data_IF_171099225709
#
_entry.id   IF_171099225709
#
_cell.length_a   1.000
_cell.length_b   1.000
_cell.length_c   1.000
_cell.angle_alpha   90.00
_cell.angle_beta   90.00
_cell.angle_gamma   90.00
#
_symmetry.space_group_name_H-M   'P 1'
#
loop_
_entity.id
_entity.type
_entity.pdbx_description
1 polymer ?
#
# COMPACT_ATOMS: atom_id res chain seq x y z
N UNK A 1 4.20 11.91 -20.22
CA UNK A 1 4.16 11.58 -19.53
C UNK A 1 4.32 9.89 -19.65
N UNK A 2 5.41 9.51 -19.32
CA UNK A 2 5.47 7.80 -19.61
C UNK A 2 5.22 7.23 -18.80
N UNK A 3 3.76 6.26 -19.21
CA UNK A 3 3.57 5.51 -18.41
C UNK A 3 3.80 4.61 -17.79
N UNK A 4 4.57 3.93 -16.26
CA UNK A 4 5.25 3.07 -15.74
C UNK A 4 4.33 1.89 -15.81
N UNK A 5 5.45 0.80 -15.85
CA UNK A 5 4.52 -0.32 -15.44
C UNK A 5 4.19 -0.86 -14.51
N UNK A 6 3.15 -1.46 -14.16
CA UNK A 6 2.74 -1.67 -12.85
C UNK A 6 2.14 -2.83 -12.50
N UNK A 7 2.25 -3.42 -11.28
CA UNK A 7 1.92 -4.98 -10.84
C UNK A 7 0.18 -5.42 -11.27
N UNK A 8 -0.10 -4.41 -11.29
CA UNK A 8 -1.52 -4.02 -11.48
C UNK A 8 -2.23 -5.16 -13.57
N UNK A 9 -0.84 -4.37 -14.10
CA UNK A 9 -1.22 -4.25 -15.17
C UNK A 9 -0.66 -5.90 -15.93
N UNK A 10 -0.34 -7.32 -14.99
CA UNK A 10 -0.54 -8.97 -14.87
C UNK A 10 -1.94 -8.82 -14.21
N UNK A 11 -2.21 -8.65 -13.42
CA UNK A 11 -3.72 -8.73 -12.88
C UNK A 11 -4.58 -8.22 -13.68
N UNK A 12 -4.70 -7.18 -14.66
CA UNK A 12 -5.97 -6.89 -15.26
C UNK A 12 -5.85 -8.06 -16.64
N UNK A 13 -5.04 -8.59 -17.02
CA UNK A 13 -4.58 -8.94 -18.02
C UNK A 13 -5.03 -10.63 -17.59
N UNK A 14 -4.32 -11.38 -16.31
CA UNK A 14 -5.30 -12.44 -16.11
C UNK A 14 -6.58 -12.30 -15.75
N UNK A 15 -7.30 -11.22 -15.23
CA UNK A 15 -8.58 -11.15 -14.72
C UNK A 15 -9.79 -11.22 -16.37
N UNK A 16 -8.46 -10.45 -17.29
CA UNK A 16 -9.60 -10.37 -18.76
C UNK A 16 -9.42 -11.73 -19.38
N UNK A 17 -8.36 -12.75 -18.78
CA UNK A 17 -8.44 -14.44 -19.56
C UNK A 17 -8.87 -15.30 -18.27
N UNK A 18 -9.55 -14.54 -16.87
CA UNK A 18 -11.11 -15.31 -17.12
C UNK A 18 -12.11 -15.30 -17.77
N UNK A 19 -12.66 -16.33 -17.63
CA UNK A 19 -14.16 -16.68 -18.67
C UNK A 19 -14.69 -16.48 -17.53
N UNK A 20 -15.13 -16.62 -16.44
CA UNK A 20 -15.86 -16.11 -15.03
C UNK A 20 -15.62 -14.99 -14.36
N UNK A 21 -14.82 -14.27 -15.22
CA UNK A 21 -14.38 -12.73 -14.42
C UNK A 21 -15.65 -12.08 -14.03
N UNK A 22 -15.20 -11.28 -12.74
CA UNK A 22 -16.42 -10.31 -12.20
C UNK A 22 -15.86 -9.09 -12.72
N UNK A 23 -17.34 -7.82 -12.57
CA UNK A 23 -17.19 -6.91 -12.46
C UNK A 23 -16.18 -6.18 -11.32
N UNK A 24 -14.94 -5.40 -12.30
CA UNK A 24 -13.81 -5.61 -11.12
C UNK A 24 -13.91 -3.80 -10.44
N UNK A 25 -13.79 -3.75 -9.16
CA UNK A 25 -13.28 -2.21 -8.50
C UNK A 25 -11.91 -2.11 -8.45
N UNK A 26 -11.49 -1.09 -8.96
CA UNK A 26 -9.90 -1.06 -8.53
C UNK A 26 -10.19 0.48 -7.94
N UNK A 27 -9.69 -0.13 -6.42
CA UNK A 27 -9.32 0.78 -4.82
C UNK A 27 -8.18 1.28 -4.92
N UNK A 28 -7.87 2.81 -4.38
CA UNK A 28 -6.65 2.90 -3.47
C UNK A 28 -6.38 4.28 -3.17
N UNK A 29 -5.53 4.89 -2.92
CA UNK A 29 -5.57 5.81 -2.33
C UNK A 29 -5.09 6.95 -3.89
N UNK A 30 -5.37 8.20 -3.52
CA UNK A 30 -5.04 9.27 -4.69
C UNK A 30 -4.29 9.44 -5.27
N UNK A 31 -4.10 9.28 -6.74
CA UNK A 31 -3.18 9.74 -7.50
C UNK A 31 -2.14 8.70 -7.67
N UNK A 32 -2.63 7.25 -6.84
CA UNK A 32 -1.50 6.07 -7.21
C UNK A 32 -1.89 5.43 -9.12
N UNK A 33 -2.57 6.18 -9.72
CA UNK A 33 -2.04 5.40 -10.81
C UNK A 33 -3.74 4.93 -11.69
N UNK A 34 -4.49 4.98 -10.43
CA UNK A 34 -5.49 4.22 -11.11
C UNK A 34 -6.11 4.28 -12.59
N UNK A 35 -6.63 5.30 -12.61
CA UNK A 35 -7.11 5.72 -14.00
C UNK A 35 -6.44 5.12 -15.08
N UNK A 36 -5.15 5.75 -14.97
CA UNK A 36 -4.27 5.24 -16.22
C UNK A 36 -3.70 3.94 -15.97
N UNK A 37 -3.31 3.48 -15.23
CA UNK A 37 -3.72 1.98 -15.91
C UNK A 37 -4.75 1.09 -15.94
N UNK A 38 -5.89 1.82 -15.99
CA UNK A 38 -6.88 1.10 -16.30
C UNK A 38 -7.48 1.86 -17.54
N UNK A 39 -6.90 2.99 -17.85
CA UNK A 39 -7.33 3.43 -19.68
C UNK A 39 -6.09 2.66 -20.59
N UNK A 40 -5.04 2.38 -19.92
CA UNK A 40 -3.88 1.68 -20.84
C UNK A 40 -4.60 0.22 -20.69
N UNK A 41 -4.86 -0.35 -20.32
CA UNK A 41 -5.27 -1.80 -20.55
C UNK A 41 -6.18 -1.76 -21.50
N UNK A 42 -7.41 -0.82 -21.40
CA UNK A 42 -8.92 -0.81 -21.57
C UNK A 42 -7.98 -0.45 -23.40
N UNK A 43 -7.22 0.13 -23.72
CA UNK A 43 -6.80 0.60 -24.90
C UNK A 43 -6.15 -0.85 -26.13
N UNK A 44 -5.26 -1.26 -25.12
CA UNK A 44 -4.51 -2.49 -25.38
C UNK A 44 -5.79 -3.43 -25.67
N UNK A 45 -6.03 -3.69 -24.92
CA UNK A 45 -7.19 -5.40 -25.30
C UNK A 45 -8.56 -4.64 -25.63
N UNK A 46 -9.23 -3.72 -26.29
CA UNK A 46 -10.50 -3.63 -26.48
C UNK A 46 -10.91 -2.68 -27.48
N UNK A 47 -11.63 -3.28 -28.92
CA UNK A 47 -12.15 -2.86 -29.41
C UNK A 47 -12.70 -0.86 -29.63
N UNK A 48 -13.41 -1.25 -28.37
CA UNK A 48 -14.30 0.35 -27.67
C UNK A 48 -14.15 0.24 -26.51
N UNK A 49 -14.00 1.32 -25.98
CA UNK A 49 -13.62 1.61 -24.58
C UNK A 49 -14.64 2.69 -24.04
N UNK A 50 -15.50 2.71 -23.41
CA UNK A 50 -16.50 3.69 -22.68
C UNK A 50 -16.09 4.22 -21.23
N UNK A 51 -15.30 5.21 -21.61
CA UNK A 51 -14.70 6.10 -20.10
C UNK A 51 -15.30 6.91 -19.44
N UNK A 52 -16.29 6.97 -18.33
CA UNK A 52 -16.87 8.01 -17.72
C UNK A 52 -16.45 8.12 -16.40
N UNK A 53 -15.79 9.65 -15.87
CA UNK A 53 -15.23 10.17 -15.15
C UNK A 53 -16.64 10.94 -14.32
N UNK A 54 -17.34 10.29 -13.23
CA UNK A 54 -18.32 11.12 -12.64
C UNK A 54 -18.16 12.03 -11.98
N UNK A 55 -16.68 12.51 -11.66
CA UNK A 55 -16.73 13.86 -11.45
C UNK A 55 -16.93 15.10 -12.22
N UNK A 56 -16.10 14.94 -13.22
CA UNK A 56 -16.05 15.52 -15.03
C UNK A 56 -17.48 15.44 -15.35
N UNK A 57 -18.18 14.60 -15.68
CA UNK A 57 -18.53 14.30 -16.85
C UNK A 57 -20.26 14.02 -15.77
N UNK A 58 -20.75 14.91 -15.16
CA UNK A 58 -21.69 14.88 -13.96
C UNK A 58 -22.88 14.49 -14.81
N UNK A 59 -23.88 14.79 -16.05
CA UNK A 59 -24.50 14.23 -16.90
C UNK A 59 -25.05 12.88 -17.00
N UNK A 60 -23.70 11.63 -16.73
CA UNK A 60 -23.44 10.35 -17.10
C UNK A 60 -24.42 9.94 -15.52
N UNK A 61 -24.35 10.64 -14.77
CA UNK A 61 -25.11 9.64 -13.35
C UNK A 61 -26.36 9.52 -13.69
N UNK A 62 -26.90 10.44 -14.50
CA UNK A 62 -28.73 10.26 -15.06
C UNK A 62 -28.76 8.76 -15.91
N UNK A 63 -27.77 7.90 -16.28
CA UNK A 63 -27.83 6.86 -16.76
C UNK A 63 -28.72 5.55 -15.87
N UNK A 64 -28.43 5.62 -14.32
CA UNK A 64 -28.84 4.83 -13.58
C UNK A 64 -30.56 5.32 -13.07
N UNK A 65 -31.10 6.29 -13.41
CA UNK A 65 -32.11 7.09 -13.15
C UNK A 65 -33.58 6.12 -13.62
N UNK A 66 -33.79 5.22 -14.57
CA UNK A 66 -34.19 4.58 -14.89
C UNK A 66 -33.97 2.80 -14.36
N UNK A 67 -33.10 2.59 -12.97
CA UNK A 67 -33.14 1.30 -12.82
C UNK A 67 -31.44 1.32 -13.04
N UNK A 68 -31.33 -0.65 -13.07
CA UNK A 68 -29.98 -0.98 -13.37
C UNK A 68 -30.17 -2.06 -14.42
N UNK A 69 -30.92 -1.88 -14.92
CA UNK A 69 -30.92 -3.02 -16.32
C UNK A 69 -29.75 -2.33 -17.45
N UNK A 70 -29.28 -3.52 -17.61
CA UNK A 70 -28.18 -3.15 -18.78
C UNK A 70 -28.86 -2.48 -19.99
N UNK A 71 -29.85 -2.93 -20.51
CA UNK A 71 -30.47 -2.26 -22.05
C UNK A 71 -30.58 -1.07 -21.41
N UNK A 72 -30.98 -0.32 -20.50
CA UNK A 72 -31.39 0.84 -20.19
C UNK A 72 -30.33 1.60 -19.68
N UNK A 73 -29.05 1.26 -19.16
CA UNK A 73 -27.59 1.62 -19.14
C UNK A 73 -27.11 2.11 -20.70
N UNK A 74 -27.00 0.72 -21.21
CA UNK A 74 -26.65 1.37 -22.78
C UNK A 74 -27.16 2.13 -23.62
N UNK A 75 -28.47 2.19 -23.40
CA UNK A 75 -29.48 3.14 -24.30
C UNK A 75 -29.26 4.37 -23.79
N UNK A 76 -29.17 4.47 -22.75
CA UNK A 76 -29.05 6.19 -22.11
C UNK A 76 -27.39 6.36 -22.66
N UNK A 77 -26.56 5.65 -22.17
CA UNK A 77 -25.55 6.13 -22.41
C UNK A 77 -25.34 6.50 -23.97
N UNK A 78 -26.11 5.69 -25.04
CA UNK A 78 -26.23 6.21 -26.39
C UNK A 78 -26.88 7.36 -26.44
N UNK A 79 -27.96 7.54 -26.00
CA UNK A 79 -29.01 9.06 -26.03
C UNK A 79 -27.94 10.32 -25.66
N UNK A 80 -27.21 10.31 -24.44
CA UNK A 80 -26.46 11.18 -24.13
C UNK A 80 -25.41 11.01 -25.01
N UNK A 81 -25.01 10.22 -25.56
CA UNK A 81 -23.49 10.25 -26.19
C UNK A 81 -23.91 9.43 -27.73
N UNK A 82 -24.48 9.65 -28.97
CA UNK A 82 -24.89 9.17 -30.01
C UNK A 82 -23.25 8.64 -30.84
N UNK A 83 -21.74 9.15 -30.11
CA UNK A 83 -20.61 8.70 -30.59
C UNK A 83 -20.04 7.76 -30.04
N UNK A 84 -20.56 7.19 -28.71
CA UNK A 84 -20.25 6.03 -28.70
C UNK A 84 -20.76 4.62 -29.33
N UNK A 85 -19.66 4.04 -29.02
CA UNK A 85 -19.65 2.62 -29.74
C UNK A 85 -19.75 1.29 -29.12
N UNK A 86 -20.77 0.55 -28.43
CA UNK A 86 -21.07 -0.08 -27.64
C UNK A 86 -21.59 -1.50 -27.90
N UNK A 87 -20.42 -2.10 -28.12
CA UNK A 87 -20.79 -3.82 -29.17
C UNK A 87 -20.74 -4.62 -27.79
N UNK A 88 -21.28 -6.35 -27.65
CA UNK A 88 -21.20 -7.20 -26.71
C UNK A 88 -19.72 -8.10 -26.98
N UNK A 89 -18.99 -8.04 -25.75
CA UNK A 89 -17.81 -8.44 -26.42
C UNK A 89 -16.68 -8.20 -26.72
N UNK A 90 -16.82 -6.70 -26.84
CA UNK A 90 -15.60 -5.97 -28.09
C UNK A 90 -15.55 -4.81 -26.45
N UNK A 91 -16.85 -4.51 -25.88
CA UNK A 91 -16.84 -2.84 -25.14
C UNK A 91 -16.33 -3.09 -23.61
N UNK A 92 -15.20 -2.28 -23.17
CA UNK A 92 -14.72 -2.18 -21.84
C UNK A 92 -15.58 -0.92 -21.30
N UNK A 93 -16.51 -1.24 -20.07
CA UNK A 93 -17.01 0.05 -19.46
C UNK A 93 -16.40 0.55 -18.60
N UNK A 94 -15.94 1.74 -18.67
CA UNK A 94 -14.70 2.17 -17.11
C UNK A 94 -15.70 3.09 -16.54
N UNK A 95 -16.19 3.32 -15.12
CA UNK A 95 -16.55 4.07 -14.64
C UNK A 95 -15.62 4.10 -13.24
N UNK A 96 -15.12 5.37 -13.73
CA UNK A 96 -14.38 6.75 -13.06
C UNK A 96 -14.69 7.26 -11.68
N UNK A 97 -14.11 7.32 -10.93
CA UNK A 97 -14.46 8.11 -9.57
C UNK A 97 -15.75 7.69 -8.79
N UNK A 98 -15.95 6.38 -8.81
CA UNK A 98 -17.33 5.70 -8.01
C UNK A 98 -18.12 6.27 -7.29
N UNK A 99 -17.21 6.45 -6.43
CA UNK A 99 -17.24 7.16 -5.25
C UNK A 99 -18.40 9.13 -5.27
N UNK A 100 -18.70 8.92 -6.58
CA UNK A 100 -19.48 10.40 -7.30
C UNK A 100 -20.55 9.77 -8.21
N UNK A 101 -20.65 8.56 -8.14
CA UNK A 101 -22.39 7.65 -8.74
C UNK A 101 -22.35 6.67 -7.80
N UNK A 102 -22.31 6.40 -6.64
CA UNK A 102 -22.62 4.92 -5.55
C UNK A 102 -23.67 4.09 -6.81
N UNK A 103 -24.16 4.88 -7.66
CA UNK A 103 -25.78 3.76 -8.01
C UNK A 103 -24.70 2.61 -9.43
N UNK A 104 -23.36 3.11 -9.81
CA UNK A 104 -22.91 2.36 -10.69
C UNK A 104 -22.13 1.14 -10.05
N UNK A 105 -22.03 1.34 -8.36
CA UNK A 105 -21.69 -0.23 -7.98
C UNK A 105 -22.81 -1.42 -7.35
N UNK A 106 -24.33 -0.48 -7.51
CA UNK A 106 -25.20 -1.28 -7.12
C UNK A 106 -25.64 -1.89 -8.88
N UNK A 107 -24.88 -1.15 -9.93
CA UNK A 107 -25.39 -2.18 -11.20
C UNK A 107 -24.50 -2.97 -11.32
N UNK A 108 -23.64 -3.46 -10.96
CA UNK A 108 -22.40 -4.66 -11.10
C UNK A 108 -23.11 -5.76 -11.17
N UNK A 109 -23.83 -5.64 -10.52
CA UNK A 109 -24.75 -7.52 -10.53
C UNK A 109 -25.44 -7.46 -11.42
N UNK A 110 -26.33 -6.30 -12.51
CA UNK A 110 -26.97 -6.70 -13.98
C UNK A 110 -25.85 -6.77 -14.64
N UNK A 111 -24.69 -6.18 -14.65
CA UNK A 111 -23.60 -6.80 -15.58
C UNK A 111 -23.39 -7.91 -15.37
N UNK A 112 -23.16 -8.60 -14.56
CA UNK A 112 -22.20 -9.97 -14.55
C UNK A 112 -23.27 -11.05 -15.35
N UNK A 113 -24.69 -10.83 -14.82
CA UNK A 113 -25.92 -11.50 -15.39
C UNK A 113 -26.08 -11.42 -16.67
N UNK A 114 -25.44 -10.50 -17.09
CA UNK A 114 -25.96 -10.19 -18.85
C UNK A 114 -24.82 -10.34 -19.05
N UNK A 115 -23.16 -10.43 -18.79
CA UNK A 115 -22.44 -10.90 -19.04
C UNK A 115 -22.00 -10.42 -20.70
N UNK A 116 -22.84 -9.32 -21.33
CA UNK A 116 -22.26 -8.78 -22.67
C UNK A 116 -21.16 -7.78 -22.53
N UNK A 117 -20.93 -7.58 -21.66
CA UNK A 117 -20.28 -6.48 -21.32
C UNK A 117 -18.81 -6.60 -19.79
N UNK A 118 -17.70 -6.37 -20.21
CA UNK A 118 -16.60 -6.09 -19.14
C UNK A 118 -16.89 -4.72 -18.46
N UNK A 119 -17.06 -4.55 -17.60
CA UNK A 119 -16.93 -3.58 -16.67
C UNK A 119 -15.92 -3.64 -15.20
N UNK A 120 -15.26 -2.39 -15.49
CA UNK A 120 -14.09 -1.72 -14.33
C UNK A 120 -14.70 -1.07 -13.68
N UNK A 121 -14.92 -0.37 -12.30
CA UNK A 121 -14.81 0.65 -11.93
C UNK A 121 -13.99 1.13 -10.59
N UNK A 122 -13.34 2.56 -10.74
CA UNK A 122 -11.90 2.84 -10.30
C UNK A 122 -12.95 4.16 -8.77
N UNK A 123 -12.45 4.28 -8.08
CA UNK A 123 -12.83 5.10 -6.85
C UNK A 123 -11.29 5.27 -5.64
N UNK A 124 -11.31 6.49 -5.12
CA UNK A 124 -10.28 6.71 -4.00
C UNK A 124 -11.24 5.93 -2.78
N UNK A 125 -10.31 5.20 -1.94
CA UNK A 125 -10.46 4.51 -0.56
C UNK A 125 -11.54 6.01 0.21
N UNK A 126 -10.86 7.03 0.17
CA UNK A 126 -11.70 8.02 0.87
C UNK A 126 -13.01 8.63 0.28
N UNK A 127 -13.27 8.10 -0.67
CA UNK A 127 -14.40 8.45 -1.00
C UNK A 127 -15.47 7.34 -1.10
N UNK A 128 -15.24 6.42 -0.88
CA UNK A 128 -16.06 5.12 -1.23
C UNK A 128 -16.95 5.18 0.43
N UNK A 129 -18.12 5.99 0.33
CA UNK A 129 -19.30 5.40 1.13
C UNK A 129 -20.03 4.37 1.00
N UNK A 130 -19.78 3.14 1.86
CA UNK A 130 -20.41 1.73 1.42
C UNK A 130 -21.85 1.64 1.98
N UNK A 131 -22.18 2.68 2.84
CA UNK A 131 -23.81 3.26 3.22
C UNK A 131 -24.62 3.99 2.50
N UNK A 132 -23.74 4.43 1.62
CA UNK A 132 -24.53 5.18 0.58
C UNK A 132 -25.15 4.21 -0.82
N UNK A 133 -24.81 3.03 -1.23
CA UNK A 133 -24.86 2.33 -1.93
C UNK A 133 -25.53 1.26 -1.64
N UNK A 134 -26.71 1.38 -2.52
CA UNK A 134 -28.22 0.51 -2.31
C UNK A 134 -28.01 -0.99 -1.95
N UNK A 135 -27.01 -1.18 -3.19
CA UNK A 135 -26.70 -2.72 -2.89
C UNK A 135 -25.53 -2.87 -3.23
N UNK A 136 -24.30 -3.23 -2.65
CA UNK A 136 -22.91 -3.54 -2.96
C UNK A 136 -22.32 -4.73 -3.95
N UNK A 137 -23.30 -5.17 -4.84
CA UNK A 137 -23.27 -6.46 -5.68
C UNK A 137 -22.10 -7.60 -4.66
N UNK A 138 -22.58 -7.86 -3.53
CA UNK A 138 -21.94 -8.89 -2.65
C UNK A 138 -22.13 -10.08 -3.30
N UNK A 139 -21.28 -10.92 -3.71
CA UNK A 139 -20.58 -12.14 -4.66
C UNK A 139 -20.88 -11.94 -6.63
N UNK A 140 -20.56 -10.72 -7.03
CA UNK A 140 -21.50 -10.31 -8.35
C UNK A 140 -19.92 -9.32 -9.03
N UNK A 141 -18.52 -9.48 -7.81
CA UNK A 141 -17.64 -8.01 -7.59
C UNK A 141 -16.43 -8.47 -7.37
N UNK A 142 -15.33 -8.49 -7.91
CA UNK A 142 -14.07 -8.80 -7.40
C UNK A 142 -13.76 -6.77 -7.08
N UNK A 143 -12.66 -7.14 -5.93
CA UNK A 143 -12.23 -5.85 -5.24
C UNK A 143 -10.27 -6.24 -5.55
N UNK A 144 -9.88 -5.09 -6.39
CA UNK A 144 -8.59 -5.04 -6.39
C UNK A 144 -7.87 -3.73 -5.80
N UNK A 145 -7.08 -3.92 -5.05
CA UNK A 145 -6.09 -2.48 -3.62
C UNK A 145 -4.99 -2.22 -4.57
N UNK A 146 -5.30 -0.81 -5.12
CA UNK A 146 -4.18 -0.79 -5.46
C UNK A 146 -2.94 0.31 -5.23
N UNK A 147 -1.92 0.19 -4.68
CA UNK A 147 -1.12 1.03 -3.85
C UNK A 147 0.21 2.07 -4.62
N UNK A 148 0.85 2.69 -3.97
CA UNK A 148 2.00 3.65 -4.57
C UNK A 148 3.08 2.16 -5.23
N UNK A 149 3.66 2.87 -6.18
CA UNK A 149 5.01 1.62 -6.58
C UNK A 149 5.50 1.53 -5.12
N UNK A 150 5.38 -0.12 -5.33
CA UNK A 150 6.81 -0.54 -4.65
C UNK A 150 8.15 -0.34 -5.36
N UNK A 151 8.98 -1.45 -4.54
CA UNK A 151 10.36 -1.50 -4.72
C UNK A 151 11.07 -2.01 -5.95
N UNK A 152 9.70 -2.78 -6.02
CA UNK A 152 9.91 -4.03 -7.32
C UNK A 152 9.50 -3.17 -8.72
N UNK A 153 8.45 -2.48 -8.66
CA UNK A 153 7.85 -1.88 -10.03
C UNK A 153 8.57 0.04 -9.97
N UNK A 154 9.55 -0.07 -9.04
CA UNK A 154 10.65 1.03 -8.80
C UNK A 154 11.62 0.80 -9.63
N UNK A 155 11.80 -0.36 -9.48
CA UNK A 155 13.15 -1.14 -10.39
C UNK A 155 13.17 -1.35 -11.84
N UNK A 156 11.70 -1.55 -12.17
CA UNK A 156 11.17 -1.47 -13.20
C UNK A 156 11.27 0.20 -14.01
N UNK A 157 10.92 0.58 -13.45
CA UNK A 157 10.74 2.19 -13.83
C UNK A 157 12.75 2.33 -14.10
N UNK A 158 13.57 1.92 -13.66
CA UNK A 158 14.57 2.41 -13.44
C UNK A 158 15.32 1.34 -14.59
N UNK A 159 14.64 0.37 -14.70
CA UNK A 159 14.97 -0.35 -16.04
C UNK A 159 15.53 -1.76 -15.86
N UNK A 160 15.14 -2.50 -14.56
CA UNK A 160 15.47 -3.63 -14.31
C UNK A 160 14.26 -3.95 -14.88
N UNK A 161 14.43 -5.66 -15.43
CA UNK A 161 13.40 -6.59 -15.96
C UNK A 161 13.37 -7.58 -14.92
N UNK A 162 12.21 -8.75 -15.30
CA UNK A 162 12.25 -9.51 -14.52
C UNK A 162 13.30 -10.53 -14.17
N UNK A 163 13.99 -10.73 -15.13
CA UNK A 163 15.39 -11.81 -14.76
C UNK A 163 16.15 -11.15 -13.76
N UNK A 164 16.14 -9.84 -13.26
CA UNK A 164 16.85 -9.36 -12.60
C UNK A 164 16.43 -9.63 -10.77
N UNK A 165 15.19 -9.41 -10.82
CA UNK A 165 13.94 -9.44 -9.93
C UNK A 165 14.11 -11.58 -9.12
N UNK A 166 14.13 -12.08 -10.19
CA UNK A 166 14.24 -13.76 -10.31
C UNK A 166 15.82 -14.08 -9.36
N UNK A 167 16.67 -13.73 -9.86
CA UNK A 167 18.05 -13.61 -9.54
C UNK A 167 18.23 -13.38 -8.15
N UNK A 168 17.34 -11.94 -7.43
CA UNK A 168 17.71 -11.80 -6.11
C UNK A 168 16.79 -12.99 -5.17
N UNK A 169 15.48 -13.51 -5.77
CA UNK A 169 15.07 -13.81 -5.02
C UNK A 169 15.65 -15.50 -5.04
N UNK A 170 16.60 -15.95 -6.23
CA UNK A 170 17.53 -16.83 -5.86
C UNK A 170 17.89 -16.94 -5.48
N UNK A 171 19.26 -15.96 -5.15
CA UNK A 171 20.07 -15.94 -4.06
C UNK A 171 19.43 -15.35 -2.64
N UNK A 172 18.00 -14.83 -2.48
CA UNK A 172 17.70 -14.85 -1.12
C UNK A 172 17.21 -16.10 -0.68
N UNK A 173 17.00 -17.81 -1.70
CA UNK A 173 16.43 -18.69 -1.59
C UNK A 173 17.76 -19.93 -0.97
N UNK A 174 18.89 -19.36 -1.69
CA UNK A 174 19.90 -20.56 -1.71
C UNK A 174 21.03 -19.56 -0.29
N UNK A 175 20.36 -18.91 -0.05
CA UNK A 175 21.37 -18.07 1.05
C UNK A 175 22.41 -17.86 0.35
N UNK A 176 22.62 -17.20 -0.55
CA UNK A 176 23.60 -17.28 -1.22
C UNK A 176 24.12 -15.27 -1.10
N UNK A 177 25.44 -14.55 -0.82
CA UNK A 177 25.76 -13.55 -0.33
C UNK A 177 25.48 -12.87 -2.40
N UNK A 178 25.15 -11.63 -1.87
CA UNK A 178 25.63 -10.55 -3.13
C UNK A 178 26.57 -9.95 -3.75
N UNK A 179 27.06 -9.93 -4.98
CA UNK A 179 28.47 -8.91 -4.74
C UNK A 179 28.55 -7.81 -4.26
N UNK A 180 29.55 -7.72 -4.15
CA UNK A 180 29.62 -6.11 -3.80
C UNK A 180 28.72 -5.26 -4.37
N UNK A 181 29.21 -4.93 -6.42
CA UNK A 181 28.91 -4.17 -6.62
C UNK A 181 27.04 -4.56 -6.79
N UNK A 182 26.82 -5.73 -6.63
CA UNK A 182 24.90 -5.58 -6.70
C UNK A 182 24.57 -5.02 -5.68
N UNK A 183 25.04 -5.03 -4.47
CA UNK A 183 25.17 -4.71 -2.99
C UNK A 183 25.23 -2.81 -3.20
N UNK A 184 25.86 -2.39 -3.50
CA UNK A 184 26.46 -0.91 -3.53
C UNK A 184 25.19 -0.35 -4.50
N UNK A 185 25.29 -1.00 -5.91
CA UNK A 185 23.93 -0.54 -6.81
C UNK A 185 22.50 -0.69 -5.81
N UNK A 186 22.11 -1.85 -5.22
CA UNK A 186 21.03 -2.08 -4.73
C UNK A 186 20.59 -0.63 -3.52
N UNK A 187 21.49 -0.52 -2.62
CA UNK A 187 21.34 0.24 -1.77
C UNK A 187 21.16 1.87 -2.42
N UNK A 188 22.10 1.98 -2.94
CA UNK A 188 21.84 3.59 -3.42
C UNK A 188 20.16 3.42 -4.45
N UNK A 189 19.83 2.36 -5.07
CA UNK A 189 18.54 2.43 -5.28
C UNK A 189 17.47 2.22 -4.28
N UNK A 190 17.42 1.92 -3.65
CA UNK A 190 16.74 2.01 -2.46
C UNK A 190 16.51 3.01 -1.51
N UNK A 191 18.03 3.67 -1.64
CA UNK A 191 18.11 5.27 -1.15
C UNK A 191 17.34 6.12 -1.70
N UNK A 192 17.25 5.87 -2.66
CA UNK A 192 16.73 7.12 -4.13
C UNK A 192 15.29 6.77 -3.65
N UNK A 193 14.81 5.24 -3.94
CA UNK A 193 13.13 4.91 -3.42
C UNK A 193 12.75 5.19 -2.29
N UNK A 194 13.56 5.42 -1.18
CA UNK A 194 13.21 5.89 0.18
C UNK A 194 12.90 7.05 0.44
N UNK A 195 13.71 7.92 -0.21
CA UNK A 195 13.70 9.39 -0.44
C UNK A 195 12.25 10.05 -1.48
N UNK A 196 12.46 9.03 -2.32
CA UNK A 196 10.76 10.13 -3.42
C UNK A 196 9.76 9.26 -2.80
N UNK A 197 9.75 8.20 -2.74
CA UNK A 197 8.69 7.00 -2.30
C UNK A 197 8.04 6.01 -3.54
N UNK A 198 6.60 5.93 -3.70
CA UNK A 198 6.36 5.26 -4.68
C UNK A 198 5.37 5.63 -5.14
N UNK A 199 5.03 7.65 -5.00
CA UNK A 199 3.56 7.71 -5.55
C UNK A 199 3.93 8.30 -7.73
N UNK A 200 3.19 7.34 -8.12
CA UNK A 200 3.84 7.38 -9.59
C UNK A 200 4.72 8.92 -10.16
N UNK A 201 3.86 9.76 -9.99
CA UNK A 201 4.34 11.11 -10.82
C UNK A 201 5.81 11.20 -10.18
N UNK A 202 6.39 10.69 -8.89
CA UNK A 202 7.18 11.40 -8.16
C UNK A 202 8.07 10.72 -8.92
N UNK A 203 8.01 9.68 -9.13
CA UNK A 203 8.95 8.44 -9.53
C UNK A 203 9.12 8.91 -11.02
N UNK A 204 7.92 9.04 -12.12
CA UNK A 204 7.97 9.66 -13.22
C UNK A 204 9.14 10.59 -13.35
N UNK A 205 8.96 11.82 -12.39
CA UNK A 205 10.08 12.83 -12.92
C UNK A 205 11.24 12.61 -12.56
N UNK A 206 11.25 12.04 -11.20
CA UNK A 206 12.91 11.45 -10.56
C UNK A 206 13.61 10.40 -12.18
N UNK A 207 12.65 9.42 -12.75
CA UNK A 207 13.51 8.44 -13.70
C UNK A 207 13.07 9.30 -14.85
N UNK A 208 12.52 10.30 -15.72
CA UNK A 208 12.59 11.34 -16.40
C UNK A 208 13.98 12.28 -16.44
N UNK A 209 14.18 12.83 -15.09
CA UNK A 209 15.26 13.96 -15.07
C UNK A 209 16.61 13.25 -14.61
N UNK A 210 16.22 12.31 -14.67
CA UNK A 210 17.75 11.45 -13.39
C UNK A 210 18.64 11.81 -12.20
N UNK A 211 17.65 12.69 -11.72
CA UNK A 211 17.53 13.76 -10.57
C UNK A 211 16.31 13.86 -9.66
N UNK A 212 16.26 14.67 -8.63
CA UNK A 212 15.63 14.54 -7.78
C UNK A 212 14.92 15.98 -8.16
N UNK A 213 15.65 16.86 -8.80
CA UNK A 213 14.77 18.36 -8.80
C UNK A 213 13.36 18.19 -9.23
N UNK A 214 12.76 19.07 -8.57
CA UNK A 214 11.38 18.97 -8.18
C UNK A 214 10.72 17.71 -7.25
N UNK A 215 11.43 17.01 -7.07
CA UNK A 215 10.47 15.74 -6.40
C UNK A 215 9.79 16.31 -5.24
N UNK A 216 10.70 16.90 -4.24
CA UNK A 216 10.18 17.48 -2.82
C UNK A 216 9.15 18.32 -3.06
N UNK A 217 8.91 19.26 -3.99
CA UNK A 217 7.89 19.91 -4.51
C UNK A 217 6.81 19.34 -4.18
N UNK A 218 6.88 18.09 -5.26
CA UNK A 218 5.89 17.61 -5.73
C UNK A 218 5.54 16.53 -4.86
N UNK A 219 5.98 15.97 -3.89
CA UNK A 219 5.73 15.35 -2.48
C UNK A 219 5.00 15.89 -1.76
N UNK A 220 5.81 17.40 -1.42
CA UNK A 220 4.69 18.61 -0.26
C UNK A 220 3.21 18.82 -1.59
N UNK A 221 3.22 18.99 -2.14
CA UNK A 221 1.62 19.30 -2.95
C UNK A 221 1.24 17.57 -2.51
N UNK A 222 1.48 16.89 -2.82
CA UNK A 222 0.46 15.64 -2.66
C UNK A 222 -0.36 15.48 -1.02
N UNK A 223 1.29 15.88 0.27
CA UNK A 223 0.70 16.19 1.74
C UNK A 223 -0.71 17.29 1.57
N UNK A 224 -0.41 18.44 0.98
CA UNK A 224 -1.29 19.33 1.15
C UNK A 224 -2.72 18.88 0.27
N UNK A 225 -2.41 18.04 -0.88
CA UNK A 225 -3.51 17.49 -1.12
C UNK A 225 -4.45 16.69 -0.55
N UNK A 226 -3.82 15.69 0.12
CA UNK A 226 -4.18 14.72 1.06
C UNK A 226 -5.16 15.95 2.97
N UNK A 227 -4.29 16.17 3.15
CA UNK A 227 -4.59 17.61 4.11
C UNK A 227 -6.30 17.73 2.98
N UNK A 228 -6.40 18.48 1.87
CA UNK A 228 -7.75 18.77 2.09
C UNK A 228 -8.62 17.75 1.52
N UNK A 229 -8.16 16.90 1.05
CA UNK A 229 -9.10 15.75 1.17
C UNK A 229 -9.66 15.23 2.42
N UNK A 230 -8.68 15.22 3.34
CA UNK A 230 -9.70 15.03 5.05
C UNK A 230 -10.25 15.65 5.31
N UNK A 231 -10.24 17.28 4.87
CA UNK A 231 -11.23 18.04 5.36
C UNK A 231 -12.73 17.75 3.87
N UNK A 232 -12.60 17.20 3.47
CA UNK A 232 -13.75 17.43 2.37
C UNK A 232 -14.36 16.50 2.39
N UNK A 233 -13.79 14.74 2.93
CA UNK A 233 -14.33 13.39 2.98
C UNK A 233 -14.38 12.95 4.02
N UNK A 234 -14.24 13.65 5.57
CA UNK A 234 -14.24 13.26 6.83
C UNK A 234 -15.43 13.85 7.32
N UNK A 235 -16.51 13.74 6.67
CA UNK A 235 -18.28 14.15 6.76
C UNK A 235 -18.56 12.67 8.61
N UNK A 236 -19.07 13.83 9.29
CA UNK A 236 -19.62 13.36 10.59
C UNK A 236 -18.22 13.28 11.40
N UNK A 237 -17.37 13.28 11.13
CA UNK A 237 -16.02 13.16 11.89
C UNK A 237 -15.51 14.78 12.61
N UNK A 238 -14.59 14.66 13.25
CA UNK A 238 -14.14 15.75 14.08
C UNK A 238 -12.98 15.89 13.20
N UNK A 239 -12.94 16.67 12.28
CA UNK A 239 -11.95 16.75 11.23
C UNK A 239 -10.39 17.44 11.67
N UNK A 240 -10.78 18.32 12.91
CA UNK A 240 -9.14 19.17 13.65
C UNK A 240 -9.06 17.40 14.01
N UNK A 241 -9.71 16.34 14.76
CA UNK A 241 -8.86 15.49 15.04
C UNK A 241 -7.97 14.57 14.04
N UNK A 242 -8.52 14.62 13.38
CA UNK A 242 -7.85 13.66 11.94
C UNK A 242 -6.72 14.06 11.46
N UNK A 243 -6.87 15.61 11.27
CA UNK A 243 -5.58 16.16 11.26
C UNK A 243 -4.52 16.44 12.38
N UNK A 244 -5.18 16.44 13.54
CA UNK A 244 -3.86 16.34 14.53
C UNK A 244 -3.45 15.18 14.87
N UNK A 245 -4.39 13.86 14.42
CA UNK A 245 -3.57 12.97 14.15
C UNK A 245 -2.59 12.48 12.82
N UNK A 246 -2.91 13.07 11.80
CA UNK A 246 -1.74 13.12 10.61
C UNK A 246 -0.68 13.97 10.84
N UNK A 247 -0.96 14.86 11.60
CA UNK A 247 0.15 15.95 11.64
C UNK A 247 1.34 15.07 12.65
N UNK A 248 0.79 14.83 13.69
CA UNK A 248 2.04 13.95 14.21
C UNK A 248 2.58 13.02 14.48
N UNK A 249 1.92 12.03 13.25
CA UNK A 249 2.69 10.82 12.98
C UNK A 249 4.00 10.73 13.15
N UNK A 250 4.99 11.92 12.10
CA UNK A 250 6.15 11.97 12.20
C UNK A 250 7.09 12.22 13.62
N UNK A 251 6.08 13.12 14.47
CA UNK A 251 6.70 13.59 15.76
C UNK A 251 6.57 12.19 16.77
N UNK A 252 6.08 11.17 16.59
CA UNK A 252 5.71 9.57 17.27
C UNK A 252 6.90 8.89 16.63
N UNK A 253 7.13 8.72 15.48
CA UNK A 253 8.02 7.67 14.79
C UNK A 253 9.39 8.72 15.15
N UNK A 254 9.72 9.68 15.51
CA UNK A 254 11.07 10.26 16.13
C UNK A 254 11.56 9.82 17.03
N UNK A 255 10.55 9.25 18.24
CA UNK A 255 10.64 8.88 19.71
C UNK A 255 11.47 7.25 19.97
N UNK A 256 12.15 7.66 20.43
CA UNK A 256 12.49 6.00 20.90
C UNK A 256 11.53 4.82 21.37
N UNK A 257 10.07 5.20 22.00
CA UNK A 257 9.20 4.54 22.04
C UNK A 257 7.74 4.86 20.78
N UNK A 258 7.82 4.39 19.80
CA UNK A 258 7.35 4.59 18.21
C UNK A 258 5.40 4.36 18.64
N UNK A 259 5.27 3.75 19.73
CA UNK A 259 3.81 3.73 20.36
C UNK A 259 3.23 5.30 20.09
N UNK A 260 2.20 5.65 18.98
CA UNK A 260 1.15 6.39 19.33
C UNK A 260 0.16 6.52 20.53
N UNK A 261 0.52 7.92 21.46
CA UNK A 261 -0.30 8.11 22.71
C UNK A 261 -1.39 8.96 22.30
N UNK A 262 -2.75 8.84 22.04
CA UNK A 262 -3.36 9.82 22.18
C UNK A 262 -3.12 10.68 22.87
N UNK A 263 -3.22 10.79 24.60
CA UNK A 263 -2.85 11.67 25.52
C UNK A 263 -2.02 12.41 25.28
N UNK A 264 -1.42 12.16 24.16
CA UNK A 264 0.61 13.56 23.87
C UNK A 264 -0.23 14.64 22.60
N UNK A 265 -1.08 14.08 22.55
CA UNK A 265 -1.40 15.14 21.08
C UNK A 265 -2.67 16.02 21.56
N UNK A 266 -3.13 15.89 22.15
CA UNK A 266 -4.60 16.29 22.94
C UNK A 266 -4.39 16.51 24.35
N UNK A 267 -4.46 17.45 25.37
CA UNK A 267 -4.85 17.53 26.86
C UNK A 267 -6.38 16.85 26.97
N UNK A 268 -6.11 16.04 27.90
CA UNK A 268 -6.99 15.47 27.89
C UNK A 268 -8.22 14.65 27.31
N UNK A 269 -6.94 14.15 26.15
CA UNK A 269 -7.64 12.97 24.92
C UNK A 269 -7.83 11.58 25.68
N UNK A 270 -8.68 11.17 24.84
CA UNK A 270 -8.68 10.01 25.60
C UNK A 270 -8.88 8.98 24.02
N UNK A 271 -8.24 7.56 24.46
CA UNK A 271 -8.54 6.59 22.82
C UNK A 271 -9.63 6.54 22.31
N UNK A 272 -11.02 6.28 23.01
CA UNK A 272 -11.91 5.78 22.73
C UNK A 272 -12.89 7.10 21.61
N UNK A 273 -12.30 8.90 22.14
CA UNK A 273 -12.78 9.30 21.25
C UNK A 273 -12.12 9.83 19.39
N UNK A 274 -10.84 9.12 19.32
CA UNK A 274 -10.21 9.32 18.28
C UNK A 274 -9.88 7.13 17.14
N UNK A 275 -10.75 6.55 17.82
CA UNK A 275 -10.72 5.31 17.26
C UNK A 275 -11.64 5.35 16.08
N UNK A 276 -12.73 5.79 15.36
CA UNK A 276 -13.01 6.69 14.43
C UNK A 276 -11.60 7.28 13.28
N UNK A 277 -10.97 8.40 14.09
CA UNK A 277 -10.56 8.72 13.28
C UNK A 277 -9.05 7.97 12.67
N UNK A 278 -8.46 7.32 13.42
CA UNK A 278 -7.44 6.46 12.71
C UNK A 278 -8.51 5.06 11.94
N UNK A 279 -9.11 4.83 12.42
CA UNK A 279 -9.80 3.68 11.14
C UNK A 279 -10.17 4.50 9.91
N UNK A 280 -10.38 5.59 10.09
CA UNK A 280 -11.21 6.44 8.96
C UNK A 280 -9.37 6.75 7.94
N UNK A 281 -8.62 7.12 8.51
CA UNK A 281 -7.06 7.45 8.02
C UNK A 281 -6.50 6.48 7.69
N UNK A 282 -6.70 4.83 7.64
CA UNK A 282 -6.68 3.81 7.58
C UNK A 282 -7.21 3.51 6.11
N UNK A 283 -8.48 3.37 6.31
CA UNK A 283 -9.61 3.43 5.33
C UNK A 283 -9.47 4.01 3.70
N UNK A 284 -9.05 5.35 4.45
CA UNK A 284 -8.60 6.16 3.31
C UNK A 284 -7.22 5.98 2.54
N UNK A 285 -6.63 5.07 3.41
CA UNK A 285 -5.47 4.63 2.62
C UNK A 285 -4.40 5.73 2.76
N UNK A 286 -4.33 6.53 3.76
CA UNK A 286 -3.46 7.41 4.17
C UNK A 286 -2.24 6.78 5.21
N UNK A 287 -2.41 5.98 5.97
CA UNK A 287 -1.61 5.45 6.61
C UNK A 287 -1.88 3.98 7.11
N UNK A 288 -0.52 3.27 7.01
CA UNK A 288 -0.71 1.93 7.54
C UNK A 288 -0.44 2.02 9.55
N UNK A 289 -1.46 1.05 9.96
CA UNK A 289 -1.81 0.25 11.83
C UNK A 289 -0.76 -0.90 11.72
N UNK A 290 0.04 -0.19 12.68
CA UNK A 290 0.97 -1.60 13.42
C UNK A 290 0.45 -1.85 14.59
N UNK A 291 -0.30 -2.81 15.09
CA UNK A 291 -0.88 -3.15 16.42
C UNK A 291 0.05 -3.80 17.21
N UNK A 292 0.02 -3.70 18.65
CA UNK A 292 0.82 -4.49 19.31
C UNK A 292 0.05 -5.76 19.65
N UNK A 293 0.79 -6.67 19.83
CA UNK A 293 0.59 -8.69 19.96
C UNK A 293 0.28 -8.26 21.62
N UNK A 294 -0.74 -8.82 22.05
CA UNK A 294 -1.05 -9.07 23.51
C UNK A 294 0.01 -10.64 24.04
N UNK A 295 0.13 -11.01 23.66
CA UNK A 295 0.77 -12.35 23.14
C UNK A 295 1.38 -13.04 21.82
N UNK A 296 2.84 -13.12 22.20
CA UNK A 296 3.47 -13.72 20.57
C UNK A 296 3.02 -15.25 20.40
N UNK A 297 1.93 -15.22 20.03
CA UNK A 297 1.15 -16.66 19.59
C UNK A 297 0.59 -16.56 18.00
N UNK A 298 0.33 -17.52 17.51
CA UNK A 298 -1.23 -17.85 16.24
C UNK A 298 -2.30 -17.90 17.03
N UNK A 299 -3.44 -17.26 16.44
CA UNK A 299 -3.38 -16.62 14.84
C UNK A 299 -3.28 -15.09 15.30
N UNK A 300 -2.23 -14.35 14.59
CA UNK A 300 -1.67 -12.87 14.58
C UNK A 300 -3.64 -12.25 14.81
N UNK A 301 -4.26 -11.68 13.92
CA UNK A 301 -5.42 -11.29 13.95
C UNK A 301 -6.29 -11.21 15.47
N UNK A 302 -6.07 -12.52 16.32
CA UNK A 302 -7.21 -12.80 17.78
C UNK A 302 -6.06 -12.36 18.15
N UNK A 303 -4.81 -11.91 18.88
CA UNK A 303 -4.26 -11.95 19.60
C UNK A 303 -3.05 -10.19 19.63
N UNK A 304 -3.85 -8.96 19.07
CA UNK A 304 -3.51 -7.76 19.19
C UNK A 304 -4.33 -7.49 20.08
N UNK A 305 -3.99 -6.15 20.69
CA UNK A 305 -4.90 -5.07 21.44
C UNK A 305 -4.61 -3.49 20.11
N UNK A 306 -6.25 -3.75 20.48
CA UNK A 306 -6.78 -2.55 19.79
C UNK A 306 -6.33 -1.01 20.16
N UNK A 307 -6.14 -1.23 21.34
CA UNK A 307 -5.29 0.46 22.12
C UNK A 307 -4.21 0.57 21.80
N UNK A 308 -3.35 0.20 21.46
CA UNK A 308 -1.77 -0.53 21.58
C UNK A 308 -1.15 -0.28 20.32
N UNK A 309 -1.04 0.69 19.48
CA UNK A 309 -0.36 1.06 17.63
C UNK A 309 0.86 1.81 17.46
N UNK A 310 1.24 1.20 16.71
CA UNK A 310 2.01 2.39 15.69
C UNK A 310 1.62 2.78 14.90
N UNK A 311 2.03 4.51 14.15
CA UNK A 311 0.94 4.85 12.98
C UNK A 311 2.49 4.58 12.01
N UNK A 312 1.77 4.49 10.57
CA UNK A 312 3.33 4.70 9.83
C UNK A 312 2.40 5.64 8.52
N UNK A 313 3.02 6.17 7.78
CA UNK A 313 2.85 6.40 6.03
C UNK A 313 2.80 5.66 5.37
N UNK A 314 1.64 5.51 4.38
CA UNK A 314 1.75 4.77 3.77
C UNK A 314 2.62 4.63 2.35
N UNK A 315 3.78 5.54 2.23
CA UNK A 315 4.52 6.14 1.40
C UNK A 315 5.39 6.73 1.91
N UNK A 316 6.39 5.59 2.06
CA UNK A 316 7.84 6.45 2.19
C UNK A 316 8.53 7.98 2.49
N UNK A 317 8.06 8.68 0.66
CA UNK A 317 8.40 9.41 0.08
C UNK A 317 7.52 10.66 0.91
N UNK A 318 6.12 10.27 1.38
CA UNK A 318 5.41 11.20 1.96
C UNK A 318 5.82 11.54 3.24
N UNK A 319 6.39 10.67 3.76
CA UNK A 319 6.67 10.81 5.35
C UNK A 319 8.15 11.76 5.38
N UNK A 320 9.43 11.71 4.07
CA UNK A 320 10.71 12.08 4.07
C UNK A 320 10.12 13.76 4.05
N UNK A 321 8.93 13.80 3.19
CA UNK A 321 8.54 15.38 2.84
C UNK A 321 7.66 15.89 3.68
N UNK A 322 7.01 15.40 4.82
CA UNK A 322 6.57 16.07 6.06
C UNK A 322 7.86 16.35 6.82
N UNK A 323 9.03 16.14 6.40
CA UNK A 323 9.72 16.96 7.80
C UNK A 323 10.74 17.89 6.89
N UNK A 324 12.25 18.55 7.61
CA UNK A 324 12.70 19.70 7.29
C UNK A 324 13.17 19.26 5.90
N UNK A 325 13.14 20.63 5.27
CA UNK A 325 13.62 21.03 4.09
C UNK A 325 15.04 19.75 3.47
N UNK A 326 16.11 20.22 4.14
CA UNK A 326 16.96 19.56 4.36
C UNK A 326 16.99 18.10 4.46
N UNK A 327 16.02 17.80 5.26
CA UNK A 327 15.63 16.18 5.32
C UNK A 327 15.99 15.11 4.31
N UNK A 328 15.52 15.55 3.04
CA UNK A 328 15.59 14.67 1.55
C UNK A 328 17.08 14.79 1.67
N UNK A 329 18.05 15.60 1.32
CA UNK A 329 19.23 15.75 1.18
C UNK A 329 19.86 15.05 2.58
N UNK A 330 19.86 14.43 3.62
CA UNK A 330 20.61 14.26 4.60
C UNK A 330 20.48 12.76 4.47
N UNK A 331 19.04 12.36 4.03
CA UNK A 331 18.68 10.86 3.50
C UNK A 331 20.01 10.29 2.18
N UNK A 332 19.52 11.13 1.02
CA UNK A 332 20.53 11.13 0.10
C UNK A 332 21.96 10.46 0.76
N UNK A 333 22.21 11.66 1.23
CA UNK A 333 24.30 11.18 1.42
C UNK A 333 24.30 10.18 2.41
N UNK A 334 22.77 9.43 3.01
CA UNK A 334 23.00 8.77 3.95
C UNK A 334 23.75 9.42 5.42
N UNK A 335 23.20 10.44 6.17
CA UNK A 335 23.71 10.93 7.31
C UNK A 335 23.14 10.01 8.25
N UNK A 336 23.87 10.64 9.65
CA UNK A 336 23.68 9.69 10.32
C UNK A 336 22.16 10.81 11.06
N UNK A 337 20.71 10.17 11.33
CA UNK A 337 19.86 11.21 12.07
C UNK A 337 19.64 10.22 13.48
N UNK A 338 20.43 9.52 14.17
CA UNK A 338 20.21 8.94 15.43
C UNK A 338 18.93 7.87 15.55
N UNK A 339 18.26 8.10 16.04
CA UNK A 339 16.88 7.27 16.79
C UNK A 339 15.73 7.36 15.44
N UNK A 340 15.61 8.86 14.55
CA UNK A 340 15.16 9.03 12.91
C UNK A 340 15.67 7.95 12.18
N UNK A 341 16.56 7.51 12.01
CA UNK A 341 16.91 6.74 10.91
C UNK A 341 16.31 5.67 11.14
N UNK A 342 16.44 5.02 12.39
CA UNK A 342 15.21 3.73 12.65
C UNK A 342 14.25 3.90 11.97
N UNK A 343 13.38 4.72 11.93
CA UNK A 343 12.27 5.51 12.42
C UNK A 343 11.70 4.96 10.78
N UNK A 344 12.86 5.73 9.57
CA UNK A 344 12.44 5.57 8.08
C UNK A 344 12.18 4.08 7.69
N UNK A 345 13.23 3.40 8.23
CA UNK A 345 13.77 2.20 7.66
C UNK A 345 12.57 1.29 7.91
N UNK A 346 12.20 1.36 9.41
CA UNK A 346 10.69 1.07 10.11
C UNK A 346 9.10 1.18 9.30
N UNK A 347 9.51 2.50 8.66
CA UNK A 347 8.08 2.93 8.23
C UNK A 347 8.26 2.27 6.53
N UNK A 348 9.10 2.25 6.13
CA UNK A 348 9.93 1.62 4.58
C UNK A 348 9.12 -0.05 4.91
N UNK A 349 9.89 -0.35 5.36
CA UNK A 349 9.53 -2.07 6.02
C UNK A 349 8.05 -2.27 5.86
N UNK A 350 7.64 -1.42 7.03
CA UNK A 350 6.06 -1.49 7.11
C UNK A 350 5.61 -1.45 5.76
N UNK A 351 5.83 -0.28 5.08
CA UNK A 351 4.97 0.00 4.02
C UNK A 351 5.10 -1.09 2.76
N UNK A 352 6.58 -1.86 2.82
CA UNK A 352 6.76 -2.71 1.92
C UNK A 352 6.04 -4.20 2.01
N UNK A 353 5.46 -4.39 3.47
CA UNK A 353 5.05 -5.51 3.96
C UNK A 353 3.30 -5.20 3.86
N UNK A 354 2.95 -4.13 4.06
CA UNK A 354 1.76 -4.39 4.08
C UNK A 354 1.04 -4.14 1.74
N UNK A 355 2.13 -3.34 0.84
CA UNK A 355 1.98 -3.97 -0.34
C UNK A 355 2.09 -5.17 -0.66
N UNK A 356 2.78 -5.84 0.33
CA UNK A 356 2.57 -7.46 0.05
C UNK A 356 1.62 -8.23 0.64
N UNK A 357 0.72 -7.51 1.07
CA UNK A 357 -0.46 -7.85 1.42
C UNK A 357 -0.37 -8.45 3.03
N UNK A 358 0.80 -7.89 3.93
CA UNK A 358 0.30 -8.07 4.88
C UNK A 358 -0.36 -7.61 6.14
N UNK A 359 -0.56 -7.70 7.33
CA UNK A 359 -1.12 -6.92 8.36
C UNK A 359 0.10 -6.24 9.57
N UNK A 360 0.38 -5.51 9.71
CA UNK A 360 0.98 -4.90 10.54
C UNK A 360 0.95 -5.83 11.76
N UNK A 361 2.14 -6.18 13.14
CA UNK A 361 2.10 -6.44 14.00
C UNK A 361 3.27 -6.19 14.52
N UNK A 362 3.66 -5.28 15.64
CA UNK A 362 4.53 -5.61 16.67
C UNK A 362 4.75 -6.11 17.57
N UNK A 363 5.39 -6.50 18.36
CA UNK A 363 5.35 -6.77 20.23
C UNK A 363 6.13 -6.09 21.33
N UNK A 364 5.83 -5.62 22.18
CA UNK A 364 6.25 -4.95 23.09
C UNK A 364 5.95 -5.64 24.50
N UNK A 365 6.79 -5.74 25.22
CA UNK A 365 6.36 -6.36 26.85
C UNK A 365 7.02 -5.14 27.30
N UNK A 366 6.35 -4.68 28.47
CA UNK A 366 6.27 -3.12 29.31
C UNK A 366 7.22 -4.29 30.34
N UNK A 367 6.88 -5.24 30.94
CA UNK A 367 8.10 -6.18 32.13
C UNK A 367 9.03 -6.39 31.67
N UNK A 368 9.49 -6.31 30.31
CA UNK A 368 11.02 -7.08 30.29
C UNK A 368 11.13 -6.01 28.85
N UNK A 369 12.51 -6.13 28.50
CA UNK A 369 13.51 -5.48 27.14
C UNK A 369 12.77 -6.50 25.78
N UNK A 370 11.93 -7.37 25.95
CA UNK A 370 11.74 -7.61 24.56
C UNK A 370 10.33 -6.88 23.80
N UNK A 371 11.57 -6.65 22.78
CA UNK A 371 10.51 -5.62 21.68
C UNK A 371 10.97 -6.40 20.18
N UNK A 372 9.82 -6.39 19.76
CA UNK A 372 10.22 -6.72 18.09
C UNK A 372 9.73 -5.78 17.33
N UNK A 373 9.75 -5.36 16.20
CA UNK A 373 9.07 -4.27 15.09
C UNK A 373 7.85 -4.83 14.30
N UNK A 374 8.09 -6.13 14.19
CA UNK A 374 7.01 -6.63 13.09
C UNK A 374 7.16 -7.99 13.31
N UNK A 375 5.77 -9.03 13.30
CA UNK A 375 5.57 -10.76 12.67
C UNK A 375 5.07 -10.35 11.23
N UNK A 376 5.50 -11.09 10.67
CA UNK A 376 4.74 -11.92 9.44
C UNK A 376 4.28 -13.22 9.63
N UNK A 377 3.75 -14.52 8.84
CA UNK A 377 3.81 -15.75 8.91
C UNK A 377 3.40 -16.45 7.93
N UNK A 378 4.00 -17.72 7.41
CA UNK A 378 3.68 -18.32 6.75
C UNK A 378 1.99 -19.57 6.74
N UNK A 379 1.89 -20.80 6.14
CA UNK A 379 1.30 -21.32 7.05
C UNK A 379 1.36 -21.97 8.32
N UNK A 380 2.79 -22.31 8.76
CA UNK A 380 2.55 -22.91 9.62
C UNK A 380 3.46 -22.38 10.61
N UNK A 381 4.09 -21.10 10.33
CA UNK A 381 5.12 -20.37 11.64
C UNK A 381 4.62 -19.11 11.80
N UNK A 382 4.78 -18.43 13.02
CA UNK A 382 5.09 -17.13 13.18
C UNK A 382 6.23 -16.43 13.42
N UNK A 383 6.40 -15.83 12.27
CA UNK A 383 8.06 -15.45 11.57
C UNK A 383 8.22 -13.44 12.28
N UNK A 384 9.27 -13.43 13.23
CA UNK A 384 9.45 -12.21 14.09
C UNK A 384 10.36 -11.50 12.77
N UNK A 385 10.19 -10.24 12.58
CA UNK A 385 10.95 -9.30 11.75
C UNK A 385 11.63 -8.47 12.44
N UNK A 386 12.89 -8.28 12.96
CA UNK A 386 13.56 -7.22 13.61
C UNK A 386 14.66 -6.18 12.32
N UNK A 387 14.07 -5.23 12.33
CA UNK A 387 14.53 -3.86 11.45
C UNK A 387 15.16 -2.89 12.49
N UNK A 388 17.17 -3.42 11.91
CA UNK A 388 17.99 -2.14 12.48
C UNK A 388 18.77 -1.49 11.50
N UNK A 389 18.61 0.03 11.87
CA UNK A 389 19.66 0.91 11.41
C UNK A 389 21.00 0.56 10.97
N UNK A 390 21.51 -0.21 11.88
CA UNK A 390 23.05 -0.99 11.93
C UNK A 390 23.34 -2.27 12.39
N UNK A 391 24.57 -2.58 12.29
CA UNK A 391 23.98 -3.94 12.47
C UNK A 391 24.68 -4.52 14.08
N UNK A 392 23.53 -3.54 15.12
CA UNK A 392 23.40 -3.94 15.88
C UNK A 392 22.98 -5.25 16.66
N UNK A 393 23.33 -5.69 18.47
CA UNK A 393 22.86 -6.90 18.22
C UNK A 393 21.01 -7.33 18.12
N UNK A 394 20.42 -8.53 17.72
CA UNK A 394 19.49 -8.89 17.95
C UNK A 394 18.93 -9.32 19.14
N UNK A 395 19.43 -9.37 20.39
CA UNK A 395 18.69 -9.93 22.05
C UNK A 395 16.94 -10.02 21.90
N UNK A 396 16.16 -9.49 21.43
CA UNK A 396 14.78 -9.74 21.08
C UNK A 396 14.61 -10.99 19.92
N UNK A 397 15.42 -10.69 18.56
CA UNK A 397 14.99 -11.48 17.68
C UNK A 397 15.59 -13.14 18.72
N UNK A 398 16.82 -13.09 19.04
CA UNK A 398 17.69 -14.40 19.69
C UNK A 398 16.74 -15.18 20.49
N UNK A 399 16.23 -14.48 21.74
CA UNK A 399 15.52 -14.84 22.32
C UNK A 399 14.30 -15.31 21.79
N UNK A 400 13.30 -14.85 20.81
CA UNK A 400 12.13 -15.14 19.98
C UNK A 400 12.41 -16.47 19.60
N UNK A 401 13.64 -16.81 18.68
CA UNK A 401 13.61 -17.86 17.97
C UNK A 401 14.82 -18.91 18.64
N UNK A 402 14.53 -19.06 20.25
CA UNK A 402 15.70 -19.80 20.84
C UNK A 402 15.41 -21.40 20.65
N UNK A 403 14.21 -21.34 20.17
CA UNK A 403 13.83 -22.92 20.50
C UNK A 403 13.82 -23.79 21.90
N UNK A 404 13.31 -22.88 22.90
CA UNK A 404 13.62 -23.42 24.03
C UNK A 404 11.79 -24.21 24.93
N UNK A 405 10.97 -24.02 23.71
CA UNK A 405 9.67 -24.29 23.91
C UNK A 405 8.76 -22.77 24.47
N UNK A 406 9.26 -22.11 24.61
CA UNK A 406 8.61 -21.11 25.00
C UNK A 406 7.76 -20.06 24.02
N UNK A 407 8.00 -20.47 22.90
CA UNK A 407 6.99 -19.42 22.17
C UNK A 407 7.15 -20.79 20.36
N UNK A 408 6.67 -21.87 20.66
CA UNK A 408 6.47 -22.72 19.79
C UNK A 408 6.35 -22.69 18.29
N UNK A 409 4.86 -21.25 18.20
CA UNK A 409 4.64 -20.99 16.90
C UNK A 409 5.92 -20.52 15.98
N UNK A 410 7.38 -20.32 16.44
CA UNK A 410 8.58 -19.44 15.98
C UNK A 410 9.35 -20.74 15.78
N UNK A 411 9.82 -20.80 14.45
CA UNK A 411 10.37 -21.90 13.95
C UNK A 411 12.07 -20.94 13.44
N UNK A 412 12.12 -19.75 13.21
CA UNK A 412 12.91 -19.06 12.32
C UNK A 412 12.61 -17.31 12.73
N UNK A 413 13.77 -16.63 12.72
CA UNK A 413 13.66 -15.03 12.32
C UNK A 413 13.98 -14.54 11.22
N UNK A 414 13.23 -13.21 10.91
CA UNK A 414 14.36 -12.59 9.73
C UNK A 414 15.04 -10.82 10.43
N UNK A 415 16.05 -10.81 10.27
CA UNK A 415 16.77 -9.74 10.35
C UNK A 415 17.19 -8.58 9.10
N UNK A 416 16.40 -7.57 8.85
CA UNK A 416 16.48 -6.67 8.23
C UNK A 416 17.64 -5.47 8.32
N UNK A 417 18.25 -5.59 7.72
CA UNK A 417 19.86 -4.65 8.15
C UNK A 417 20.37 -4.31 6.86
N UNK A 418 21.65 -3.32 6.67
CA UNK A 418 22.87 -2.99 6.11
C UNK A 418 23.41 -4.14 5.49
N UNK A 419 23.15 -5.63 5.99
CA UNK A 419 24.42 -6.50 6.09
C UNK A 419 24.13 -7.40 4.59
N UNK A 420 24.55 -8.34 4.25
CA UNK A 420 24.84 -9.05 2.94
C UNK A 420 23.52 -10.27 3.27
N UNK A 421 23.05 -11.29 2.49
CA UNK A 421 21.98 -12.19 2.67
C UNK A 421 23.43 -13.23 3.45
N UNK A 422 22.38 -13.71 4.98
CA UNK A 422 23.13 -14.94 5.51
C UNK A 422 21.84 -15.75 6.39
N UNK A 423 22.70 -16.83 6.74
CA UNK A 423 21.97 -17.38 8.05
C UNK A 423 22.60 -17.91 8.56
N UNK A 424 22.23 -17.68 10.25
CA UNK A 424 22.98 -18.41 11.66
C UNK A 424 22.69 -19.34 12.24
N UNK A 425 21.27 -20.50 11.65
CA UNK A 425 20.85 -21.36 12.44
C UNK A 425 19.56 -21.00 12.84
N UNK A 426 19.38 -19.69 12.84
CA UNK A 426 17.87 -19.51 13.94
C UNK A 426 17.32 -18.20 13.00
N UNK A 427 18.09 -17.56 12.63
CA UNK A 427 16.97 -16.40 11.46
C UNK A 427 17.94 -16.06 10.25
N UNK A 428 17.14 -15.48 9.21
CA UNK A 428 17.91 -15.10 8.11
C UNK A 428 18.09 -13.49 8.22
N UNK A 429 19.48 -13.08 7.42
CA UNK A 429 19.54 -11.82 7.67
C UNK A 429 19.57 -11.27 6.45
N UNK A 430 19.07 -10.83 5.89
CA UNK A 430 18.98 -9.75 4.35
C UNK A 430 19.06 -8.27 4.28
N UNK A 431 19.59 -7.92 3.70
CA UNK A 431 19.88 -6.26 3.04
C UNK A 431 18.17 -5.85 3.27
N UNK A 432 17.92 -4.21 3.68
CA UNK A 432 16.26 -4.30 3.34
C UNK A 432 15.61 -4.07 2.43
N UNK A 433 16.53 -4.11 1.07
CA UNK A 433 15.78 -3.56 -0.38
C UNK A 433 15.50 -4.89 -0.72
N UNK A 434 15.60 -6.05 -0.23
CA UNK A 434 15.21 -7.49 -0.28
C UNK A 434 13.88 -7.49 0.01
N UNK A 435 13.54 -6.80 1.32
CA UNK A 435 11.92 -6.66 2.03
C UNK A 435 10.92 -7.01 0.73
N UNK A 436 10.82 -6.63 0.05
CA UNK A 436 9.91 -6.75 -1.64
C UNK A 436 9.27 -7.91 -2.21
N UNK A 437 10.50 -8.74 -1.31
CA UNK A 437 10.52 -10.63 -1.74
C UNK A 437 10.24 -11.42 -0.85
N UNK A 438 9.93 -10.56 0.68
CA UNK A 438 9.98 -11.75 1.59
C UNK A 438 8.58 -12.50 1.85
N UNK A 439 7.68 -12.01 0.90
CA UNK A 439 6.10 -12.84 0.78
C UNK A 439 6.56 -13.87 0.00
N UNK A 440 7.18 -14.00 -1.23
CA UNK A 440 7.94 -15.25 -2.08
C UNK A 440 8.33 -15.57 -1.04
N UNK A 441 9.29 -15.44 -0.72
CA UNK A 441 10.75 -16.20 0.41
C UNK A 441 10.04 -16.65 1.60
N UNK A 442 9.00 -16.78 1.96
CA UNK A 442 8.17 -17.03 3.31
C UNK A 442 7.00 -18.07 2.79
N UNK A 443 6.69 -17.69 1.59
CA UNK A 443 5.65 -18.87 1.07
C UNK A 443 6.45 -20.12 -0.17
N UNK A 444 8.03 -20.08 0.28
CA UNK A 444 8.66 -21.33 -0.63
C UNK A 444 8.18 -22.21 -0.09
N UNK A 445 7.82 -23.30 -1.18
CA UNK A 445 7.89 -24.93 -0.96
C UNK A 445 9.23 -25.14 -0.50
N UNK A 446 9.41 -25.54 0.96
CA UNK A 446 10.39 -26.17 1.70
C UNK A 446 10.53 -27.72 1.52
#
# INVERSE_FOLDING_TARGET
MKLLRRKIDNYLKEWKSDKERMPLIVKGARQVGKTASILQFAHDNYQNVVAINFVLQQKYKAIFEEGYEVDSIIRNLTLINPSLKIEAGNTLIFFDEMQDCPACATSLKAFKIDGRYDVICSGSLMGIKYCEIESNSVGYKEDYTMHSMDFEEFLWAKGYDSAFIEHLYEKMVSTTPLSNIEMDILERLFREYMTIGGMPAVVNMFVSNGNFSGTLKMQRQLLLDYEEDITKYAQGLDKGKIKNVYDHISVFLGQDNKKFLISKIAHGARNREYVGTIEWLRDAGIINVCYCLAQVSLPLKGNYDPKSYKLYYKDTGLLVASLDEESQEDIRVNKNYGTYKGAIYENIVGDMLVKQGYNLYFYRNEKSTLEMDFFIRDAQSLIPVEVKATDNATKSLSKLTAQDGKYPDIRYGIKLCNKNIGFNGKFYTFPYFLTFLLKRFVRRER
#
